data_IF_235886045834
#
_entry.id   IF_235886045834
#
_cell.length_a   1.000
_cell.length_b   1.000
_cell.length_c   1.000
_cell.angle_alpha   90.00
_cell.angle_beta   90.00
_cell.angle_gamma   90.00
#
_symmetry.space_group_name_H-M   'P 1'
#
loop_
_entity.id
_entity.type
_entity.pdbx_description
1 polymer ?
#
# COMPACT_ATOMS: atom_id res chain seq x y z
N UNK A 1 -6.96 -10.36 -11.88
CA UNK A 1 -5.63 -11.02 -10.84
C UNK A 1 -4.16 -11.14 -11.84
N UNK A 2 -4.36 -11.93 -12.61
CA UNK A 2 -3.08 -11.76 -13.43
C UNK A 2 -2.08 -10.85 -13.73
N UNK A 3 -2.37 -9.28 -14.03
CA UNK A 3 -2.13 -8.45 -14.16
C UNK A 3 -1.55 -7.94 -13.20
N UNK A 4 -1.91 -7.67 -11.43
CA UNK A 4 -1.78 -7.55 -10.62
C UNK A 4 -0.52 -8.60 -9.64
N UNK A 5 -0.54 -9.58 -10.39
CA UNK A 5 0.31 -10.83 -9.96
C UNK A 5 1.52 -10.29 -10.58
N UNK A 6 1.45 -10.20 -11.97
CA UNK A 6 2.87 -9.82 -13.10
C UNK A 6 3.58 -8.87 -12.25
N UNK A 7 2.68 -7.53 -11.69
CA UNK A 7 3.03 -6.66 -11.31
C UNK A 7 3.75 -6.45 -10.06
N UNK A 8 3.59 -7.58 -9.28
CA UNK A 8 4.56 -7.62 -8.19
C UNK A 8 5.55 -8.11 -8.03
N UNK A 9 6.06 -8.92 -9.43
CA UNK A 9 7.38 -9.41 -9.73
C UNK A 9 8.07 -8.46 -10.59
N UNK A 10 7.59 -6.84 -11.08
CA UNK A 10 8.26 -6.03 -11.12
C UNK A 10 8.85 -4.37 -10.58
N UNK A 11 7.62 -5.05 -8.97
CA UNK A 11 7.81 -3.61 -7.77
C UNK A 11 9.91 -4.19 -7.71
N UNK A 12 10.26 -3.00 -7.52
CA UNK A 12 11.76 -3.12 -6.70
C UNK A 12 11.82 -2.38 -5.70
N UNK A 13 12.17 -2.96 -4.62
CA UNK A 13 12.48 -2.29 -3.44
C UNK A 13 13.14 -0.87 -3.55
N UNK A 14 13.05 0.25 -2.27
CA UNK A 14 13.80 1.48 -2.06
C UNK A 14 15.04 0.80 -2.14
N UNK A 15 15.11 0.18 -0.92
CA UNK A 15 16.83 -0.50 -0.32
C UNK A 15 16.82 -1.70 -0.49
N UNK A 16 17.68 -1.88 -1.65
CA UNK A 16 18.44 -3.34 -2.45
C UNK A 16 18.54 -4.41 -1.21
N UNK A 17 18.67 -5.57 -1.35
CA UNK A 17 19.05 -7.03 -1.08
C UNK A 17 18.08 -7.20 0.51
N UNK A 18 16.75 -7.22 0.30
CA UNK A 18 15.81 -7.22 0.93
C UNK A 18 14.78 -8.33 0.34
N UNK A 19 14.31 -9.35 1.36
CA UNK A 19 13.24 -10.26 0.91
C UNK A 19 11.85 -9.58 0.92
N UNK A 20 11.37 -9.69 -0.17
CA UNK A 20 9.51 -9.42 0.09
C UNK A 20 8.67 -10.06 -0.97
N UNK A 21 7.39 -10.11 -0.81
CA UNK A 21 6.41 -11.26 -1.06
C UNK A 21 5.01 -10.60 -0.90
N UNK A 22 4.23 -10.60 -2.22
CA UNK A 22 2.74 -10.03 -2.08
C UNK A 22 1.85 -11.45 -1.94
N UNK A 23 1.00 -11.46 -1.45
CA UNK A 23 -0.02 -12.71 -1.10
C UNK A 23 -1.77 -12.00 -2.03
N UNK A 24 -2.49 -12.48 -2.61
CA UNK A 24 -3.10 -12.28 -2.25
C UNK A 24 -4.30 -13.23 -1.71
N UNK A 25 -5.10 -12.87 -0.78
CA UNK A 25 -5.96 -13.89 -0.06
C UNK A 25 -7.09 -13.37 -0.08
N UNK A 26 -8.04 -14.15 0.03
CA UNK A 26 -9.82 -14.06 0.18
C UNK A 26 -9.44 -13.88 2.28
N UNK A 27 -10.76 -12.63 2.02
CA UNK A 27 -10.41 -12.15 4.15
C UNK A 27 -10.71 -13.07 5.19
N UNK A 28 -11.27 -14.41 4.59
CA UNK A 28 -11.31 -15.52 5.81
C UNK A 28 -9.96 -15.92 6.47
N UNK A 29 -8.58 -15.59 5.51
CA UNK A 29 -7.52 -16.10 5.75
C UNK A 29 -6.33 -15.14 6.55
N UNK A 30 -7.80 -13.78 7.14
CA UNK A 30 -7.11 -12.97 7.71
C UNK A 30 -8.40 -12.21 8.53
N UNK A 31 -7.95 -10.93 9.76
CA UNK A 31 -8.97 -10.32 10.55
C UNK A 31 -9.68 -9.07 10.02
N UNK A 32 -9.50 -8.91 8.74
CA UNK A 32 -9.82 -8.08 7.66
C UNK A 32 -11.48 -8.12 7.86
N UNK A 33 -11.97 -6.96 8.31
CA UNK A 33 -13.39 -6.69 8.24
C UNK A 33 -13.88 -6.32 7.22
N UNK A 34 -12.89 -6.03 6.02
CA UNK A 34 -13.60 -4.60 5.05
C UNK A 34 -13.26 -5.60 3.88
N UNK A 35 -13.34 -5.41 2.29
CA UNK A 35 -13.67 -5.79 0.90
C UNK A 35 -13.33 -7.05 1.16
N UNK A 36 -13.42 -7.47 -0.32
CA UNK A 36 -13.74 -8.95 -0.48
C UNK A 36 -12.00 -9.92 -0.46
N UNK A 37 -11.25 -9.22 -0.71
CA UNK A 37 -9.71 -9.93 -0.52
C UNK A 37 -8.85 -8.70 0.17
N UNK A 38 -7.91 -9.51 0.44
CA UNK A 38 -6.39 -8.49 1.13
C UNK A 38 -5.17 -9.27 0.18
N UNK A 39 -4.86 -7.56 -0.17
CA UNK A 39 -3.64 -8.11 -0.47
C UNK A 39 -2.36 -7.87 0.51
N UNK A 40 -1.40 -9.37 0.97
CA UNK A 40 -0.47 -9.30 2.30
C UNK A 40 0.61 -8.90 1.84
N UNK A 41 1.28 -8.18 2.80
CA UNK A 41 2.93 -7.85 2.45
C UNK A 41 3.49 -8.39 3.68
N UNK A 42 4.61 -9.59 3.12
CA UNK A 42 5.28 -9.75 3.64
C UNK A 42 7.41 -9.15 3.19
N UNK A 43 7.90 -9.08 4.45
CA UNK A 43 9.38 -8.61 4.19
C UNK A 43 10.24 -9.60 5.34
N UNK A 44 10.87 -9.41 5.00
CA UNK A 44 12.08 -9.82 5.74
C UNK A 44 12.82 -8.23 6.52
N UNK A 45 12.66 -8.80 8.02
CA UNK A 45 13.36 -7.69 9.26
C UNK A 45 14.74 -7.31 9.25
N UNK A 46 15.10 -6.76 8.32
CA UNK A 46 16.58 -6.05 7.68
C UNK A 46 15.87 -4.51 8.74
N UNK A 47 16.99 -3.66 8.85
CA UNK A 47 17.47 -2.12 8.60
C UNK A 47 16.18 -1.39 7.56
N UNK A 48 15.15 -0.41 7.97
CA UNK A 48 14.49 0.29 7.17
C UNK A 48 13.69 -0.13 6.50
N UNK A 49 13.59 -1.56 6.70
CA UNK A 49 12.50 -2.69 5.93
C UNK A 49 10.95 -2.01 5.91
N UNK A 50 10.68 -1.22 7.08
CA UNK A 50 9.65 -0.82 6.94
C UNK A 50 9.07 0.36 6.32
N UNK A 51 10.66 1.05 5.70
CA UNK A 51 9.94 2.25 4.76
C UNK A 51 10.12 1.47 3.29
N UNK A 52 10.63 0.56 3.33
CA UNK A 52 10.73 -0.58 1.91
C UNK A 52 9.04 -0.91 1.75
N UNK A 53 8.34 -1.16 3.06
CA UNK A 53 7.26 -1.58 3.08
C UNK A 53 6.25 -0.45 2.32
N UNK A 54 6.45 0.32 2.96
CA UNK A 54 5.13 1.68 2.40
C UNK A 54 6.00 2.38 0.68
N UNK A 55 7.28 1.85 0.81
CA UNK A 55 7.51 2.03 -0.93
C UNK A 55 7.12 1.26 -1.61
N UNK A 56 6.84 0.54 -1.51
CA UNK A 56 6.54 -1.07 -2.29
C UNK A 56 5.28 -1.24 -2.44
N UNK A 57 4.81 -0.78 -1.73
CA UNK A 57 2.98 -1.36 -1.20
C UNK A 57 2.25 -0.14 -1.59
N UNK A 58 2.62 1.00 -1.49
CA UNK A 58 2.19 2.03 -2.42
C UNK A 58 2.26 2.04 -4.02
N UNK A 59 3.16 1.45 -4.52
CA UNK A 59 2.99 0.90 -5.84
C UNK A 59 2.00 0.02 -6.19
N UNK A 60 1.58 -1.31 -5.53
CA UNK A 60 0.32 -1.42 -5.43
C UNK A 60 -0.91 -0.80 -5.64
N UNK A 61 -0.80 0.03 -4.38
CA UNK A 61 -2.12 0.89 -4.74
C UNK A 61 -2.33 1.64 -5.65
N UNK A 62 -1.05 2.82 -5.84
CA UNK A 62 -1.27 3.27 -7.89
C UNK A 62 -2.06 2.38 -8.40
N UNK A 63 -1.29 1.39 -8.50
CA UNK A 63 -1.78 -0.43 -9.70
C UNK A 63 -3.32 -0.17 -8.88
N UNK A 64 -3.85 -0.50 -8.25
CA UNK A 64 -5.10 -0.74 -8.02
C UNK A 64 -6.52 -0.02 -8.29
N UNK A 65 -5.80 1.87 -8.01
CA UNK A 65 -6.71 3.12 -8.29
C UNK A 65 -6.29 2.88 -9.77
N UNK A 66 -5.55 2.48 -10.88
CA UNK A 66 -5.54 2.81 -12.17
C UNK A 66 -6.81 1.54 -12.53
N UNK A 67 -6.69 0.66 -11.71
CA UNK A 67 -7.58 -0.42 -12.48
C UNK A 67 -9.17 -0.65 -11.84
N UNK A 68 -9.55 0.94 -11.12
CA UNK A 68 -10.61 1.47 -10.46
C UNK A 68 -11.34 0.08 -9.44
N UNK A 69 -9.78 -0.35 -8.28
CA UNK A 69 -10.51 -1.30 -7.95
C UNK A 69 -9.49 -0.78 -6.17
N UNK A 70 -10.69 -0.19 -5.18
CA UNK A 70 -10.85 0.48 -3.85
C UNK A 70 -9.92 -0.58 -3.23
N UNK A 71 -9.03 0.05 -2.20
CA UNK A 71 -8.11 -0.14 -1.27
C UNK A 71 -7.72 0.61 -0.45
N UNK A 72 -7.82 -0.16 0.64
CA UNK A 72 -7.42 0.58 1.97
C UNK A 72 -6.36 -0.05 2.70
N UNK A 73 -5.40 0.45 3.04
CA UNK A 73 -4.06 0.64 4.49
C UNK A 73 -4.63 -0.15 5.62
N UNK A 74 -4.47 -1.30 5.53
CA UNK A 74 -5.36 -2.06 7.33
C UNK A 74 -4.54 -2.44 8.43
N UNK A 75 -3.81 -1.24 8.65
CA UNK A 75 -3.25 -1.49 9.89
C UNK A 75 -3.61 -2.37 11.10
N UNK A 76 -4.49 -2.22 11.13
CA UNK A 76 -5.78 -2.96 12.62
C UNK A 76 -5.69 -4.75 12.32
N UNK A 77 -5.63 -4.76 10.73
CA UNK A 77 -6.03 -6.04 10.49
C UNK A 77 -4.66 -7.35 10.36
N UNK A 78 -4.77 -8.66 10.53
CA UNK A 78 -3.71 -9.25 10.52
C UNK A 78 -3.75 -10.39 9.68
N UNK A 79 -2.86 -11.02 8.76
CA UNK A 79 -2.84 -12.13 8.45
C UNK A 79 -2.75 -13.26 9.49
N UNK A 80 -3.72 -14.50 9.27
CA UNK A 80 -3.35 -15.68 10.19
C UNK A 80 -2.08 -16.18 10.09
N UNK A 81 -1.58 -16.44 8.95
CA UNK A 81 0.01 -16.30 8.69
C UNK A 81 0.58 -15.55 8.79
N UNK A 82 1.08 -15.31 10.25
CA UNK A 82 2.37 -13.65 10.67
C UNK A 82 3.42 -14.26 9.74
N UNK A 83 4.32 -15.82 9.39
CA UNK A 83 5.70 -15.40 9.14
C UNK A 83 5.79 -16.63 8.10
N UNK A 84 6.64 -16.44 7.03
CA UNK A 84 6.83 -17.13 5.78
C UNK A 84 8.06 -17.16 5.25
N UNK A 85 8.72 -17.85 4.60
CA UNK A 85 10.44 -18.12 4.31
C UNK A 85 11.02 -16.73 4.96
N UNK A 86 11.11 -16.78 5.80
CA UNK A 86 12.01 -15.95 6.49
C UNK A 86 11.81 -14.39 6.54
N UNK A 87 10.23 -14.61 6.22
CA UNK A 87 9.64 -12.85 6.35
C UNK A 87 8.50 -12.89 7.36
N UNK A 88 8.04 -11.71 7.85
CA UNK A 88 7.32 -11.42 8.57
C UNK A 88 6.11 -10.34 7.69
N UNK A 89 4.43 -10.80 8.21
CA UNK A 89 3.46 -9.83 8.10
C UNK A 89 3.74 -8.52 8.57
N UNK A 90 3.77 -7.41 7.35
CA UNK A 90 4.04 -6.31 7.98
C UNK A 90 2.55 -5.56 8.17
N UNK A 91 2.01 -5.37 6.70
CA UNK A 91 0.68 -4.87 6.70
C UNK A 91 -0.21 -5.39 5.25
N UNK A 92 -1.16 -5.02 5.23
CA UNK A 92 -2.25 -5.07 4.18
C UNK A 92 -3.02 -4.17 3.59
N UNK A 93 -3.36 -4.50 1.69
CA UNK A 93 -4.33 -3.82 1.97
C UNK A 93 -5.60 -4.64 1.42
N UNK A 94 -6.58 -3.75 2.02
CA UNK A 94 -8.00 -4.84 2.02
C UNK A 94 -8.48 -3.99 0.59
N UNK A 95 -9.26 -4.71 -0.19
CA UNK A 95 -9.56 -4.55 -1.70
C UNK A 95 -10.57 -5.21 -1.54
N UNK A 96 -11.42 -4.24 -2.59
CA UNK A 96 -13.02 -4.63 -3.45
C UNK A 96 -13.09 -3.44 -4.53
N UNK A 97 -14.00 -3.78 -5.55
CA UNK A 97 -14.41 -3.23 -6.47
C UNK A 97 -15.23 -2.09 -5.94
N UNK A 98 -15.03 -1.27 -6.98
CA UNK A 98 -15.36 0.43 -6.81
C UNK A 98 -16.04 0.31 -8.17
N UNK A 99 -16.60 1.78 -7.63
CA UNK A 99 -17.08 2.20 -9.34
C UNK A 99 -16.39 3.30 -9.50
N UNK A 100 -16.10 3.72 -10.45
CA UNK A 100 -15.29 4.94 -11.19
C UNK A 100 -16.03 6.06 -10.63
N UNK A 101 -16.93 6.39 -9.95
CA UNK A 101 -17.56 7.75 -9.35
C UNK A 101 -17.58 7.57 -7.76
N UNK A 102 -16.77 6.36 -7.32
CA UNK A 102 -16.33 6.56 -5.97
C UNK A 102 -15.14 6.86 -5.89
N UNK A 103 -14.27 7.57 -6.86
CA UNK A 103 -12.78 8.19 -6.51
C UNK A 103 -13.15 9.53 -6.40
N UNK A 104 -12.80 10.04 -5.64
CA UNK A 104 -12.59 11.75 -5.36
C UNK A 104 -12.34 12.25 -7.23
N UNK A 105 -13.37 13.19 -7.41
CA UNK A 105 -12.64 14.19 -8.60
C UNK A 105 -12.53 15.18 -8.43
N UNK A 106 -12.49 16.01 -7.21
CA UNK A 106 -11.57 17.39 -6.84
C UNK A 106 -10.63 17.37 -5.64
N UNK A 107 -9.50 18.45 -5.57
CA UNK A 107 -8.44 18.28 -4.84
C UNK A 107 -9.13 18.93 -3.28
N UNK A 108 -10.82 19.51 -3.60
CA UNK A 108 -11.39 20.40 -2.49
C UNK A 108 -12.18 19.25 -1.70
N UNK A 109 -12.03 17.94 -1.94
CA UNK A 109 -12.69 16.87 -1.17
C UNK A 109 -10.97 16.30 -0.37
N UNK A 110 -10.32 16.49 -0.18
CA UNK A 110 -8.96 16.88 0.17
C UNK A 110 -9.17 17.96 1.41
N UNK A 111 -9.42 16.97 2.62
CA UNK A 111 -8.59 17.80 4.12
C UNK A 111 -7.38 17.51 4.22
N UNK A 112 -6.49 18.50 3.98
CA UNK A 112 -5.07 18.68 4.13
C UNK A 112 -4.78 19.69 4.87
N UNK A 113 -3.40 19.45 5.57
CA UNK A 113 -2.60 20.76 6.25
C UNK A 113 -1.87 21.47 5.29
N UNK A 114 -1.74 22.91 5.31
CA UNK A 114 -1.16 23.88 4.55
C UNK A 114 -0.13 23.62 4.39
N UNK A 115 0.80 23.72 3.54
CA UNK A 115 2.09 23.74 3.43
C UNK A 115 2.93 24.20 4.23
N UNK A 116 2.69 25.36 4.53
CA UNK A 116 3.63 25.90 5.70
C UNK A 116 3.45 25.10 6.75
N UNK A 117 2.39 24.20 7.41
CA UNK A 117 2.45 23.24 8.66
C UNK A 117 2.91 22.33 8.09
N UNK A 118 3.89 22.04 7.11
CA UNK A 118 4.71 20.73 7.07
C UNK A 118 5.93 20.71 6.37
N UNK A 119 6.14 21.91 5.76
CA UNK A 119 7.32 22.18 5.04
C UNK A 119 8.19 23.29 6.03
N UNK A 120 9.67 23.29 5.93
CA UNK A 120 10.15 24.05 6.77
C UNK A 120 11.29 24.02 5.51
N UNK A 121 12.12 25.05 5.27
CA UNK A 121 13.57 25.69 4.65
C UNK A 121 13.50 26.60 3.87
N UNK A 122 14.31 27.14 3.05
CA UNK A 122 14.54 28.23 2.45
C UNK A 122 14.35 27.83 1.01
N UNK A 123 13.74 26.64 0.54
CA UNK A 123 13.79 26.27 -0.59
C UNK A 123 12.51 26.74 -1.32
N UNK A 124 11.61 27.87 -0.76
CA UNK A 124 10.18 27.67 -1.38
C UNK A 124 10.24 29.32 -1.04
N UNK A 125 10.41 30.39 -1.92
CA UNK A 125 10.32 31.49 -2.30
C UNK A 125 9.36 30.99 -3.39
N UNK A 126 7.80 31.09 -2.74
CA UNK A 126 6.28 31.36 -3.75
C UNK A 126 7.09 32.52 -4.91
N UNK A 127 7.66 32.37 -5.92
CA UNK A 127 7.30 33.34 -7.05
C UNK A 127 5.45 33.90 -7.11
N UNK A 128 5.03 34.85 -6.13
CA UNK A 128 3.72 35.21 -6.76
C UNK A 128 3.74 35.79 -8.07
#
# INVERSE_FOLDING_TARGET
MNIIKEHFTQIKPLIEDIKAEFKIVSNDETTSKRGEYSILFYIENKDNYLLNAGYMMEQVDLLLSEMNIGACWYGMAKAKETKQNDMEFVIMLSVGKCREDDFRKSINEFKRKDLSAILKGDMYTLTQ
#
